data_IF_147603661497
#
_entry.id   IF_147603661497
#
_cell.length_a   1.000
_cell.length_b   1.000
_cell.length_c   1.000
_cell.angle_alpha   90.00
_cell.angle_beta   90.00
_cell.angle_gamma   90.00
#
_symmetry.space_group_name_H-M   'P 1'
#
loop_
_entity.id
_entity.type
_entity.pdbx_description
1 polymer ?
#
# COMPACT_ATOMS: atom_id res chain seq x y z
N UNK A 1 -25.58 2.63 -30.18
CA UNK A 1 -25.23 1.99 -28.33
C UNK A 1 -24.16 2.54 -27.99
N UNK A 2 -24.35 3.97 -27.55
CA UNK A 2 -22.95 5.07 -27.64
C UNK A 2 -22.71 5.69 -26.41
N UNK A 3 -23.08 4.93 -25.17
CA UNK A 3 -23.12 5.56 -24.07
C UNK A 3 -22.13 4.91 -22.78
N UNK A 4 -21.33 3.98 -23.07
CA UNK A 4 -20.06 3.15 -22.36
C UNK A 4 -19.02 3.60 -21.89
N UNK A 5 -18.14 4.50 -22.08
CA UNK A 5 -16.47 5.00 -21.63
C UNK A 5 -16.47 5.95 -21.60
N UNK A 6 -17.38 7.15 -20.84
CA UNK A 6 -17.01 8.53 -20.67
C UNK A 6 -15.44 8.82 -19.45
N UNK A 7 -15.71 8.27 -18.37
CA UNK A 7 -14.76 8.19 -17.50
C UNK A 7 -13.69 7.30 -17.91
N UNK A 8 -13.17 6.04 -18.65
CA UNK A 8 -12.39 5.20 -19.44
C UNK A 8 -11.78 6.57 -20.23
N UNK A 9 -12.29 7.71 -20.83
CA UNK A 9 -11.46 8.18 -21.53
C UNK A 9 -10.81 9.27 -21.12
N UNK A 10 -11.29 10.08 -19.92
CA UNK A 10 -10.44 11.24 -19.16
C UNK A 10 -9.18 10.31 -18.71
N UNK A 11 -9.57 9.00 -17.86
CA UNK A 11 -8.56 8.04 -16.98
C UNK A 11 -7.58 7.70 -18.29
N UNK A 12 -7.64 7.24 -19.36
CA UNK A 12 -6.69 7.21 -20.40
C UNK A 12 -5.77 8.41 -20.97
N UNK A 13 -6.92 9.42 -21.11
CA UNK A 13 -5.99 10.60 -21.03
C UNK A 13 -5.54 11.43 -20.33
N UNK A 14 -5.30 11.22 -18.88
CA UNK A 14 -4.73 11.61 -18.07
C UNK A 14 -3.33 10.57 -18.30
N UNK A 15 -3.68 9.01 -18.20
CA UNK A 15 -2.75 8.02 -18.10
C UNK A 15 -1.47 8.65 -19.24
N UNK A 16 -2.00 8.84 -20.41
CA UNK A 16 -1.21 9.51 -21.79
C UNK A 16 -0.46 10.40 -21.76
N UNK A 17 -0.94 11.32 -20.67
CA UNK A 17 -0.09 12.87 -20.19
C UNK A 17 0.96 12.68 -19.09
N UNK A 18 0.48 11.44 -18.60
CA UNK A 18 1.03 11.57 -17.13
C UNK A 18 2.74 10.28 -17.35
N UNK A 19 2.70 9.53 -18.19
CA UNK A 19 3.18 8.82 -18.84
C UNK A 19 4.41 9.74 -19.87
N UNK A 20 3.86 10.62 -20.65
CA UNK A 20 4.92 11.81 -20.92
C UNK A 20 6.33 12.46 -20.19
N UNK A 21 5.65 12.64 -19.04
CA UNK A 21 6.51 13.37 -17.84
C UNK A 21 7.55 12.64 -17.81
N UNK A 22 8.82 12.90 -17.69
CA UNK A 22 10.04 12.40 -17.11
C UNK A 22 9.57 12.03 -15.44
N UNK A 23 10.06 11.06 -14.81
CA UNK A 23 10.49 10.74 -13.35
C UNK A 23 10.62 11.93 -12.27
N UNK A 24 11.49 12.97 -12.89
CA UNK A 24 11.68 14.15 -12.12
C UNK A 24 10.18 14.79 -12.32
N UNK A 25 9.63 14.93 -13.59
CA UNK A 25 8.98 16.37 -13.28
C UNK A 25 7.08 15.73 -12.95
N UNK A 26 7.31 14.00 -12.54
CA UNK A 26 6.14 13.35 -11.96
C UNK A 26 6.50 13.69 -10.26
N UNK A 27 7.58 13.55 -9.72
CA UNK A 27 7.76 14.19 -9.04
C UNK A 27 7.81 15.61 -8.17
N UNK A 28 7.82 16.27 -9.50
CA UNK A 28 7.83 18.04 -9.23
C UNK A 28 6.50 18.46 -9.18
N UNK A 29 5.25 17.26 -9.78
CA UNK A 29 4.00 17.81 -9.73
C UNK A 29 3.32 17.60 -8.48
N UNK A 30 3.70 16.05 -8.33
CA UNK A 30 3.42 16.09 -6.86
C UNK A 30 3.57 16.78 -5.53
N UNK A 31 5.05 17.33 -5.52
CA UNK A 31 5.47 17.83 -4.45
C UNK A 31 5.25 19.34 -4.72
N UNK A 32 5.04 19.78 -5.83
CA UNK A 32 4.74 21.36 -5.99
C UNK A 32 3.28 21.22 -5.75
N UNK A 33 2.17 20.60 -6.59
CA UNK A 33 0.81 20.27 -5.75
C UNK A 33 0.49 20.21 -4.11
N UNK A 34 1.33 19.80 -3.25
CA UNK A 34 1.60 19.19 -1.96
C UNK A 34 1.34 20.83 -1.48
N UNK A 35 2.58 21.44 -1.61
CA UNK A 35 3.35 22.69 -2.02
C UNK A 35 1.98 23.80 -1.55
N UNK A 36 1.72 23.56 -3.07
CA UNK A 36 0.18 24.61 -3.55
C UNK A 36 -1.25 24.25 -2.25
N UNK A 37 -1.34 23.05 -1.93
CA UNK A 37 -2.43 22.24 -1.37
C UNK A 37 -1.79 22.90 0.33
N UNK A 38 -1.44 22.99 0.86
CA UNK A 38 -0.55 23.89 2.07
C UNK A 38 -0.61 25.19 1.78
N UNK A 39 -0.17 25.90 0.88
CA UNK A 39 -0.25 27.30 1.28
C UNK A 39 -2.06 27.94 0.76
N UNK A 40 -2.51 27.18 0.11
CA UNK A 40 -4.03 27.39 -0.13
C UNK A 40 -4.79 27.11 1.15
N UNK A 41 -4.63 25.85 1.81
CA UNK A 41 -4.96 25.70 3.31
C UNK A 41 -4.50 27.08 4.25
N UNK A 42 -3.34 27.16 4.40
CA UNK A 42 -2.83 28.90 5.07
C UNK A 42 -3.70 29.86 4.74
N UNK A 43 -3.77 30.42 3.34
CA UNK A 43 -4.43 31.65 3.17
C UNK A 43 -6.03 31.19 3.43
N UNK A 44 -6.87 30.27 3.04
CA UNK A 44 -7.95 30.02 4.11
C UNK A 44 -8.55 30.16 5.44
N UNK A 45 -7.03 30.40 5.73
CA UNK A 45 -7.74 30.38 7.63
C UNK A 45 -7.27 31.78 7.75
N UNK A 46 -6.60 32.65 6.78
CA UNK A 46 -6.70 33.87 7.17
C UNK A 46 -7.36 35.00 6.67
N UNK A 47 -8.67 34.38 5.33
CA UNK A 47 -9.25 34.96 4.32
C UNK A 47 -10.52 34.16 4.26
N UNK A 48 -11.39 33.99 5.44
CA UNK A 48 -12.97 33.28 5.32
C UNK A 48 -13.19 33.45 3.82
N UNK A 49 -13.50 34.78 3.23
CA UNK A 49 -13.79 35.27 2.34
C UNK A 49 -13.75 34.03 0.57
N UNK A 50 -11.98 33.27 0.51
CA UNK A 50 -11.62 32.39 -0.65
C UNK A 50 -11.96 31.06 -0.06
N UNK A 51 -12.56 30.47 0.98
CA UNK A 51 -12.73 29.16 1.35
C UNK A 51 -13.93 28.34 0.34
N UNK A 52 -14.72 29.05 -0.25
CA UNK A 52 -15.71 28.28 -1.17
C UNK A 52 -14.91 28.52 -2.38
N UNK A 53 -13.79 29.18 -2.40
CA UNK A 53 -13.41 28.18 -3.55
C UNK A 53 -11.97 27.53 -3.35
N UNK A 54 -11.39 27.70 -2.30
CA UNK A 54 -10.27 26.98 -2.16
C UNK A 54 -10.96 25.20 -1.68
N UNK A 55 -11.80 24.94 -1.34
CA UNK A 55 -12.13 24.06 -0.96
C UNK A 55 -12.30 23.01 -2.75
N UNK A 56 -12.38 23.16 -3.62
CA UNK A 56 -13.38 22.73 -4.66
C UNK A 56 -11.50 22.05 -5.33
N UNK A 57 -10.84 23.18 -4.89
CA UNK A 57 -9.32 23.01 -5.76
C UNK A 57 -8.61 21.94 -5.11
N UNK A 58 -8.75 22.17 -3.52
CA UNK A 58 -8.27 20.94 -2.58
C UNK A 58 -8.75 20.06 -2.85
N UNK A 59 -10.31 19.30 -2.77
CA UNK A 59 -10.60 18.08 -3.29
C UNK A 59 -10.42 17.47 -4.92
N UNK A 60 -10.00 18.22 -6.23
CA UNK A 60 -9.85 18.09 -7.00
C UNK A 60 -7.67 17.79 -6.70
N UNK A 61 -7.60 18.52 -5.77
CA UNK A 61 -5.71 17.97 -5.83
C UNK A 61 -5.55 16.60 -5.39
N UNK A 62 -6.72 16.65 -4.18
CA UNK A 62 -6.65 15.17 -3.70
C UNK A 62 -7.09 13.99 -4.58
N UNK A 63 -7.99 14.35 -5.11
CA UNK A 63 -8.38 13.27 -6.96
C UNK A 63 -7.12 13.07 -7.40
N UNK A 64 -6.33 13.94 -7.84
CA UNK A 64 -5.49 14.22 -8.51
C UNK A 64 -4.22 12.96 -8.21
N UNK A 65 -3.89 13.83 -6.26
CA UNK A 65 -2.62 12.59 -6.30
C UNK A 65 -3.29 11.32 -5.89
N UNK A 66 -4.41 11.05 -5.24
CA UNK A 66 -5.29 9.60 -5.70
C UNK A 66 -4.54 8.91 -6.65
N UNK A 67 -5.06 10.03 -8.12
CA UNK A 67 -5.21 9.10 -9.13
C UNK A 67 -3.59 8.92 -9.50
N UNK A 68 -2.85 9.60 -9.05
CA UNK A 68 -1.64 9.71 -9.11
C UNK A 68 -0.17 8.86 -8.70
N UNK A 69 -1.06 7.81 -6.92
CA UNK A 69 -0.58 7.07 -6.85
C UNK A 69 -0.91 5.75 -6.91
N UNK A 70 -2.39 5.69 -7.38
CA UNK A 70 -3.02 4.47 -8.24
C UNK A 70 -2.40 4.04 -9.48
N UNK A 71 -2.26 5.19 -10.32
CA UNK A 71 -1.91 4.87 -11.43
C UNK A 71 -1.38 4.06 -12.30
N UNK A 72 -0.16 3.47 -11.53
CA UNK A 72 0.65 2.24 -12.07
C UNK A 72 -0.39 1.01 -11.81
N UNK A 73 -0.84 0.88 -10.62
CA UNK A 73 -1.62 -0.68 -10.12
C UNK A 73 -2.68 -0.92 -11.38
N UNK A 74 -3.51 0.65 -11.67
CA UNK A 74 -4.85 0.59 -12.19
C UNK A 74 -4.35 0.21 -13.76
N UNK A 75 -3.24 0.67 -14.06
CA UNK A 75 -2.77 0.70 -15.57
C UNK A 75 -2.10 -0.63 -15.97
N UNK A 76 -1.86 -1.48 -14.72
CA UNK A 76 -1.43 -2.65 -14.85
C UNK A 76 -2.77 -3.53 -14.75
N UNK A 77 -4.34 -3.11 -13.84
CA UNK A 77 -4.98 -3.76 -14.03
C UNK A 77 -6.02 -3.32 -15.68
N UNK A 78 -6.15 -2.04 -16.03
CA UNK A 78 -6.15 -2.03 -17.62
C UNK A 78 -5.91 -2.71 -18.74
N UNK A 79 -4.27 -2.75 -18.63
CA UNK A 79 -3.57 -4.23 -19.43
C UNK A 79 -4.46 -5.22 -19.02
N UNK A 80 -4.57 -5.52 -17.79
CA UNK A 80 -4.52 -7.09 -17.53
C UNK A 80 -6.42 -7.64 -18.33
N UNK A 81 -6.56 -6.68 -18.25
CA UNK A 81 -8.18 -6.39 -18.95
C UNK A 81 -8.54 -6.61 -20.58
N UNK A 82 -7.42 -5.89 -21.04
CA UNK A 82 -7.33 -6.12 -22.31
C UNK A 82 -6.66 -7.58 -23.23
N UNK A 83 -7.20 -8.27 -23.82
CA UNK A 83 -6.57 -8.99 -24.66
C UNK A 83 -5.41 -9.26 -25.28
N UNK A 84 -4.78 -8.25 -25.41
CA UNK A 84 -3.49 -8.37 -25.96
C UNK A 84 -2.25 -7.44 -25.08
N UNK A 85 -2.78 -7.20 -23.84
CA UNK A 85 -1.80 -6.55 -22.61
C UNK A 85 -1.45 -7.88 -21.88
N UNK A 86 -1.71 -9.09 -21.98
CA UNK A 86 -1.78 -10.35 -21.55
C UNK A 86 -0.22 -10.65 -21.95
N UNK A 87 -0.20 -10.35 -23.25
CA UNK A 87 1.08 -11.19 -23.89
C UNK A 87 2.38 -10.52 -23.32
N UNK A 88 2.42 -9.23 -22.72
CA UNK A 88 3.99 -8.34 -23.06
C UNK A 88 4.02 -8.76 -21.17
N UNK A 89 3.02 -9.22 -20.46
CA UNK A 89 3.39 -9.34 -18.62
C UNK A 89 4.41 -10.85 -18.75
N UNK A 90 5.59 -10.59 -18.32
CA UNK A 90 6.36 -11.86 -17.97
C UNK A 90 5.35 -12.36 -16.76
N UNK A 91 5.36 -13.68 -16.49
CA UNK A 91 4.64 -14.66 -15.86
C UNK A 91 5.15 -13.90 -13.69
N UNK A 92 6.65 -13.60 -13.86
CA UNK A 92 6.71 -13.02 -12.20
C UNK A 92 6.15 -11.61 -12.29
N UNK A 93 5.39 -10.61 -12.94
CA UNK A 93 4.91 -9.29 -12.65
C UNK A 93 3.63 -9.81 -12.61
N UNK A 94 2.83 -10.72 -12.88
CA UNK A 94 1.67 -10.90 -12.58
C UNK A 94 1.19 -11.53 -11.16
N UNK A 95 2.20 -12.57 -10.63
CA UNK A 95 2.32 -13.36 -9.50
C UNK A 95 2.83 -11.98 -8.17
N UNK A 96 3.42 -10.97 -8.52
CA UNK A 96 3.54 -9.96 -7.65
C UNK A 96 2.56 -9.48 -7.56
N UNK A 97 1.70 -8.73 -8.58
CA UNK A 97 0.43 -7.81 -8.69
C UNK A 97 -0.50 -8.87 -7.81
N UNK A 98 -0.76 -10.13 -8.06
CA UNK A 98 -1.78 -10.87 -6.73
C UNK A 98 -1.05 -10.79 -5.55
N UNK A 99 -0.09 -10.74 -5.03
CA UNK A 99 0.13 -10.91 -3.53
C UNK A 99 0.23 -8.83 -2.86
N UNK A 100 0.28 -8.57 -3.73
CA UNK A 100 0.10 -6.90 -3.43
C UNK A 100 -0.78 -6.65 -3.04
N UNK A 101 -2.17 -7.20 -4.36
CA UNK A 101 -3.12 -6.87 -4.75
C UNK A 101 -4.02 -7.62 -3.60
N UNK A 102 -3.59 -9.34 -2.82
CA UNK A 102 -4.28 -9.59 -1.68
C UNK A 102 -4.25 -8.42 -0.53
N UNK A 103 -2.85 -8.85 -0.39
CA UNK A 103 -2.55 -7.40 1.09
C UNK A 103 -3.09 -6.49 0.54
N UNK A 104 -3.59 -5.25 -0.26
CA UNK A 104 -4.40 -4.57 -0.20
C UNK A 104 -5.65 -4.52 -0.23
N UNK A 105 -6.30 -6.02 -0.19
CA UNK A 105 -7.57 -6.34 -0.23
C UNK A 105 -7.61 -6.38 1.30
N UNK A 106 -6.63 -7.28 1.84
CA UNK A 106 -7.03 -7.58 3.17
C UNK A 106 -6.92 -6.45 3.95
N UNK A 107 -5.82 -5.18 3.97
CA UNK A 107 -5.36 -3.80 4.58
C UNK A 107 -7.32 -3.42 4.03
N UNK A 108 -7.62 -3.52 3.07
CA UNK A 108 -8.87 -2.45 3.25
C UNK A 108 -9.92 -3.19 3.66
N UNK A 109 -10.34 -4.53 3.86
CA UNK A 109 -11.45 -4.74 4.73
C UNK A 109 -10.87 -5.05 6.32
N UNK A 110 -9.90 -5.44 6.74
CA UNK A 110 -9.72 -4.65 7.84
C UNK A 110 -10.19 -3.17 8.53
N UNK A 111 -9.27 -2.17 7.07
CA UNK A 111 -9.69 -1.08 7.81
C UNK A 111 -11.59 -0.41 7.73
N UNK A 112 -12.34 -1.44 6.61
CA UNK A 112 -13.73 -1.28 6.75
C UNK A 112 -14.54 -1.94 7.85
N UNK A 113 -13.80 -2.54 8.50
CA UNK A 113 -14.15 -3.34 9.44
C UNK A 113 -14.02 -3.12 10.94
N UNK A 114 -12.81 -2.22 11.10
CA UNK A 114 -12.42 -1.07 11.77
C UNK A 114 -13.22 -0.06 12.18
N UNK A 115 -13.45 0.36 10.69
CA UNK A 115 -14.69 2.08 10.44
C UNK A 115 -16.07 1.17 11.00
N UNK A 116 -16.17 0.44 10.91
CA UNK A 116 -17.67 -0.41 11.34
C UNK A 116 -17.93 -0.34 12.77
N UNK A 117 -16.37 -1.19 13.10
CA UNK A 117 -17.12 -1.63 14.54
C UNK A 117 -16.00 -1.00 15.55
N UNK A 118 -15.12 -0.38 14.89
CA UNK A 118 -14.35 0.11 16.33
C UNK A 118 -13.09 -0.87 16.89
N UNK A 119 -13.58 -1.95 16.47
CA UNK A 119 -12.33 -2.81 17.40
C UNK A 119 -11.38 -3.01 17.00
N UNK A 120 -10.29 -2.89 18.42
CA UNK A 120 -8.78 -2.85 18.39
C UNK A 120 -8.53 -3.69 17.82
N UNK A 121 -9.02 -5.11 17.68
CA UNK A 121 -8.09 -5.92 16.72
C UNK A 121 -8.33 -5.96 14.98
N UNK A 122 -9.40 -5.14 15.11
CA UNK A 122 -9.09 -4.78 13.33
C UNK A 122 -8.30 -3.44 13.14
N UNK A 123 -7.80 -2.85 14.47
CA UNK A 123 -6.82 -1.57 13.95
C UNK A 123 -5.40 -2.27 13.77
N UNK A 124 -5.45 -3.51 14.76
CA UNK A 124 -4.14 -4.06 14.64
C UNK A 124 -3.49 -5.04 13.39
N UNK A 125 -5.06 -5.34 12.66
CA UNK A 125 -5.14 -6.30 11.39
C UNK A 125 -4.67 -4.94 10.52
N UNK A 126 -5.45 -4.09 10.43
CA UNK A 126 -5.02 -3.09 8.92
C UNK A 126 -3.57 -2.58 9.70
N UNK A 127 -2.62 -2.71 10.51
CA UNK A 127 -1.50 -1.70 10.82
C UNK A 127 -0.76 -3.28 9.89
N UNK A 128 -0.73 -4.71 10.70
CA UNK A 128 -0.26 -5.68 10.42
C UNK A 128 -0.24 -5.69 8.61
N UNK A 129 -1.48 -5.86 7.96
CA UNK A 129 -1.28 -6.05 6.74
C UNK A 129 -1.09 -5.01 5.50
N UNK A 130 -1.20 -3.99 6.26
CA UNK A 130 -0.78 -2.23 5.43
C UNK A 130 1.25 -2.78 5.27
N UNK A 131 1.60 -2.77 6.78
CA UNK A 131 3.01 -3.07 6.79
C UNK A 131 3.55 -4.08 5.88
N UNK A 132 2.62 -5.51 6.22
CA UNK A 132 3.81 -6.10 5.10
C UNK A 132 3.81 -5.94 4.04
N UNK A 133 2.88 -5.08 3.58
CA UNK A 133 3.22 -4.83 2.06
C UNK A 133 4.53 -4.39 1.25
N UNK A 134 5.53 -3.96 2.77
CA UNK A 134 6.58 -3.33 2.63
C UNK A 134 7.80 -4.74 1.85
N UNK A 135 7.47 -5.59 2.97
CA UNK A 135 8.85 -6.02 2.81
C UNK A 135 8.13 -7.53 1.63
N UNK A 136 7.22 -7.47 0.73
CA UNK A 136 6.57 -8.15 -0.04
C UNK A 136 6.69 -7.09 -1.11
N UNK A 137 6.61 -5.74 -1.80
CA UNK A 137 7.30 -5.24 -2.67
C UNK A 137 8.84 -5.27 -2.87
N UNK A 138 9.79 -5.01 -1.73
CA UNK A 138 10.77 -5.48 -1.29
C UNK A 138 11.69 -7.29 -2.10
N UNK A 139 10.59 -8.05 -2.16
CA UNK A 139 10.71 -9.56 -2.56
C UNK A 139 10.71 -8.97 -3.82
N UNK A 140 9.79 -8.75 -4.38
CA UNK A 140 9.62 -8.52 -6.24
C UNK A 140 10.45 -7.17 -6.93
N UNK A 141 11.45 -7.11 -6.00
CA UNK A 141 12.53 -5.82 -6.02
C UNK A 141 13.69 -6.48 -6.61
N UNK A 142 13.94 -7.99 -5.93
CA UNK A 142 15.13 -8.32 -6.07
C UNK A 142 15.62 -9.12 -7.18
N UNK A 143 16.56 -9.30 -7.42
CA UNK A 143 16.85 -10.11 -9.10
C UNK A 143 16.25 -11.57 -8.75
N UNK A 144 15.97 -11.95 -9.40
CA UNK A 144 15.50 -13.73 -9.63
C UNK A 144 16.79 -14.49 -8.78
N UNK A 145 16.48 -15.73 -8.49
CA UNK A 145 17.23 -16.46 -7.78
C UNK A 145 17.24 -16.27 -6.24
N UNK A 146 18.70 -16.87 -5.71
CA UNK A 146 18.48 -17.12 -4.04
C UNK A 146 18.31 -15.80 -3.82
N UNK A 147 18.98 -14.67 -3.97
CA UNK A 147 18.21 -13.14 -3.36
C UNK A 147 16.58 -13.01 -3.10
N UNK A 148 15.55 -13.82 -4.20
CA UNK A 148 14.50 -13.43 -4.51
C UNK A 148 13.77 -14.28 -3.24
N UNK A 149 14.46 -15.42 -3.06
CA UNK A 149 14.00 -16.75 -2.15
C UNK A 149 13.91 -16.28 -0.80
N UNK A 150 15.44 -15.89 -0.54
CA UNK A 150 15.67 -15.25 0.87
C UNK A 150 14.92 -14.60 1.42
N UNK A 151 14.86 -12.97 0.45
CA UNK A 151 14.05 -12.10 0.65
C UNK A 151 12.03 -12.63 1.38
N UNK A 152 11.39 -13.58 -0.25
CA UNK A 152 10.49 -14.21 0.40
C UNK A 152 10.66 -14.78 1.30
N UNK A 153 10.85 -15.86 1.64
CA UNK A 153 11.73 -16.28 3.19
C UNK A 153 11.03 -15.38 4.74
N UNK A 154 11.96 -14.45 4.34
CA UNK A 154 12.05 -13.32 5.36
C UNK A 154 10.58 -12.76 5.67
N UNK A 155 9.78 -12.18 4.14
CA UNK A 155 9.08 -11.95 4.19
C UNK A 155 7.72 -12.98 5.11
N UNK A 156 7.59 -13.82 4.40
CA UNK A 156 6.72 -14.88 5.14
C UNK A 156 7.06 -15.30 7.13
N UNK A 157 8.01 -15.24 7.18
CA UNK A 157 8.39 -15.33 8.34
C UNK A 157 7.56 -14.27 9.24
N UNK A 158 8.01 -13.16 8.53
CA UNK A 158 7.30 -11.48 9.17
C UNK A 158 5.55 -11.82 8.91
N UNK A 159 4.91 -12.46 8.22
CA UNK A 159 3.92 -12.69 7.29
C UNK A 159 3.03 -13.47 9.20
N UNK A 160 3.89 -14.67 9.20
CA UNK A 160 3.67 -15.31 10.26
C UNK A 160 3.41 -14.69 11.42
N UNK A 161 4.66 -14.09 11.29
CA UNK A 161 4.67 -12.99 13.14
C UNK A 161 3.41 -12.43 13.40
N UNK A 162 3.41 -11.69 11.99
CA UNK A 162 2.39 -10.50 12.48
C UNK A 162 1.03 -11.29 12.64
N UNK A 163 0.72 -12.00 11.73
CA UNK A 163 -0.73 -12.71 12.13
C UNK A 163 -0.58 -13.70 13.50
N UNK A 164 0.42 -14.13 13.87
CA UNK A 164 0.55 -14.88 15.35
C UNK A 164 0.00 -13.93 16.56
N UNK A 165 0.82 -12.45 16.16
CA UNK A 165 0.30 -11.43 17.11
C UNK A 165 -1.32 -11.51 17.05
N UNK A 166 -1.45 -10.98 15.79
CA UNK A 166 -3.09 -11.02 15.76
C UNK A 166 -3.90 -11.81 16.41
N UNK A 167 -3.39 -12.72 15.97
CA UNK A 167 -4.43 -14.32 16.95
C UNK A 167 -4.16 -14.02 18.15
N UNK A 168 -3.05 -14.32 19.19
CA UNK A 168 -2.98 -13.84 20.34
C UNK A 168 -3.98 -12.70 20.79
N UNK A 169 -3.75 -11.87 19.94
CA UNK A 169 -5.09 -10.44 20.66
C UNK A 169 -6.04 -10.96 20.52
N UNK A 170 -6.49 -11.29 19.54
CA UNK A 170 -7.81 -12.54 19.44
C UNK A 170 -8.36 -13.33 20.75
N UNK A 171 -7.06 -14.15 20.83
CA UNK A 171 -7.57 -14.70 21.99
C UNK A 171 -7.74 -13.81 23.25
N UNK A 172 -6.80 -12.86 23.81
CA UNK A 172 -6.98 -11.76 24.92
C UNK A 172 -7.84 -11.21 24.88
N UNK A 173 -8.28 -10.61 23.71
CA UNK A 173 -10.22 -10.10 23.61
C UNK A 173 -11.22 -11.01 24.22
N UNK A 174 -10.95 -12.40 24.19
CA UNK A 174 -12.56 -13.20 24.03
C UNK A 174 -11.94 -14.31 25.33
N UNK A 175 -11.41 -14.42 26.24
CA UNK A 175 -11.22 -15.30 27.07
C UNK A 175 -11.80 -14.63 27.86
N UNK A 176 -12.89 -15.65 29.08
CA UNK A 176 -13.23 -15.13 30.55
C UNK A 176 -11.77 -15.56 31.08
N UNK A 177 -10.81 -16.14 31.39
CA UNK A 177 -9.45 -16.24 32.41
C UNK A 177 -8.70 -15.21 31.98
N UNK A 178 -8.81 -14.41 33.25
CA UNK A 178 -7.66 -13.07 33.55
C UNK A 178 -6.36 -13.30 33.45
N UNK A 179 -5.64 -14.11 33.65
CA UNK A 179 -4.60 -14.93 33.78
C UNK A 179 -3.95 -15.35 32.38
N UNK A 180 -5.03 -15.44 31.27
CA UNK A 180 -4.80 -16.18 30.07
C UNK A 180 -4.70 -14.92 29.15
N UNK A 181 -5.75 -14.25 29.49
CA UNK A 181 -5.72 -12.86 28.47
C UNK A 181 -4.82 -11.49 28.83
N UNK A 182 -4.16 -11.86 30.01
CA UNK A 182 -2.63 -10.79 30.44
C UNK A 182 -1.42 -11.57 29.34
N UNK A 183 -1.19 -13.07 29.80
CA UNK A 183 -0.27 -13.70 29.12
C UNK A 183 -0.55 -13.38 27.35
N UNK A 184 -1.34 -13.71 26.99
CA UNK A 184 -1.76 -13.34 25.44
C UNK A 184 -1.35 -12.57 24.73
N UNK A 185 -2.27 -11.29 25.84
CA UNK A 185 -1.87 -9.71 25.23
C UNK A 185 -0.16 -9.52 25.55
N UNK A 186 0.65 -9.57 26.38
CA UNK A 186 2.09 -8.98 26.54
C UNK A 186 2.67 -10.25 25.56
N UNK A 187 2.64 -11.50 25.06
CA UNK A 187 3.25 -12.64 24.07
C UNK A 187 2.59 -11.87 22.79
N UNK A 188 1.49 -11.43 22.98
CA UNK A 188 0.84 -10.87 21.24
C UNK A 188 1.29 -9.25 20.77
N UNK A 189 1.94 -8.54 22.01
CA UNK A 189 2.23 -7.11 22.21
C UNK A 189 4.00 -7.26 21.66
N UNK A 190 4.62 -8.26 22.21
CA UNK A 190 5.90 -8.38 22.34
C UNK A 190 6.17 -8.98 20.44
N UNK A 191 5.30 -9.92 19.75
CA UNK A 191 4.98 -10.63 17.97
C UNK A 191 4.86 -9.33 17.56
N UNK A 192 4.09 -8.35 17.66
CA UNK A 192 3.80 -7.47 17.22
C UNK A 192 5.11 -6.21 16.85
N UNK A 193 6.05 -6.10 18.07
CA UNK A 193 6.95 -5.03 18.53
C UNK A 193 7.97 -5.50 17.71
N UNK A 194 8.51 -7.12 17.14
CA UNK A 194 9.31 -7.89 16.61
C UNK A 194 9.33 -8.00 14.88
N UNK A 195 7.78 -7.95 14.76
CA UNK A 195 7.25 -8.27 13.65
C UNK A 195 7.27 -6.15 13.05
N UNK A 196 7.14 -5.67 13.56
CA UNK A 196 7.19 -3.91 13.28
C UNK A 196 9.01 -3.40 12.88
N UNK A 197 9.57 -4.01 14.10
CA UNK A 197 11.16 -4.14 14.11
C UNK A 197 11.35 -5.07 12.96
N UNK A 198 10.64 -5.88 12.49
CA UNK A 198 11.41 -6.73 11.27
C UNK A 198 10.86 -6.07 10.29
N UNK A 199 9.64 -5.26 9.89
CA UNK A 199 9.73 -4.68 8.90
C UNK A 199 10.30 -3.30 8.14
N UNK A 200 10.41 -2.78 9.14
CA UNK A 200 11.95 -1.88 9.33
C UNK A 200 13.18 -2.36 8.21
N UNK A 201 13.65 -3.59 9.48
CA UNK A 201 14.56 -3.92 9.12
C UNK A 201 15.05 -4.44 7.60
N UNK A 202 13.32 -4.94 7.02
CA UNK A 202 13.45 -5.24 5.85
C UNK A 202 13.87 -4.64 4.64
N UNK A 203 14.22 -3.15 4.45
CA UNK A 203 13.95 -2.34 4.21
C UNK A 203 16.02 -2.09 3.46
N UNK A 204 16.41 -2.24 4.57
CA UNK A 204 18.23 -2.81 4.59
C UNK A 204 18.55 -4.12 4.40
N UNK A 205 17.79 -5.09 4.35
CA UNK A 205 17.39 -6.97 4.28
C UNK A 205 17.35 -6.67 2.50
N UNK A 206 16.06 -5.66 1.86
CA UNK A 206 16.00 -5.43 0.76
C UNK A 206 17.18 -5.09 -0.36
N UNK A 207 17.91 -3.96 0.18
CA UNK A 207 18.89 -3.04 -0.24
C UNK A 207 19.75 -3.93 -0.43
N UNK A 208 20.12 -4.83 0.84
CA UNK A 208 21.61 -5.71 0.88
C UNK A 208 21.15 -6.86 -0.16
N UNK A 209 20.04 -7.60 -0.18
CA UNK A 209 20.06 -8.12 -1.32
C UNK A 209 19.78 -7.99 -2.83
N UNK A 210 19.26 -6.58 -3.11
CA UNK A 210 19.26 -5.94 -4.47
C UNK A 210 20.67 -6.07 -5.19
N UNK A 211 21.63 -5.73 -4.21
CA UNK A 211 23.09 -5.48 -4.54
C UNK A 211 23.61 -7.12 -4.90
N UNK A 212 23.25 -8.06 -4.29
CA UNK A 212 23.99 -9.15 -5.34
C UNK A 212 23.35 -9.67 -6.37
N UNK A 213 24.14 -9.59 -7.44
CA UNK A 213 24.24 -10.19 -8.62
C UNK A 213 24.65 -11.59 -8.84
N UNK A 214 23.37 -12.71 -8.82
CA UNK A 214 24.09 -14.36 -8.60
C UNK A 214 24.85 -14.68 -9.89
N UNK A 215 26.18 -14.99 -10.03
CA UNK A 215 26.60 -15.36 -10.97
C UNK A 215 25.58 -17.03 -11.51
N UNK A 216 25.25 -16.60 -12.71
CA UNK A 216 24.30 -17.40 -13.58
C UNK A 216 24.92 -18.32 -13.85
#
# INVERSE_FOLDING_TARGET
MKSRHFIYRYLLMYFFWMSRLSHRMQWAVIIGGYVGYRLLGSLSQDHPEIKPWVWPIQIAYLIFAIMTWIASPLFNLLLRLNRFGKLALAREQVVASNFIGAGVVLFLTAFVYWLATRQDIAFLAMLVFGFLLIPVAGTFNCTAGWPRSSMAAYTMLLAVVGIAGLGLFFVAGNTTNRQTAQMAGYFGYCLVMLFLAGVFASQWVAIALSMVRPRR
#
